data_IF_635671801415
#
_entry.id   IF_635671801415
#
_cell.length_a   1.000
_cell.length_b   1.000
_cell.length_c   1.000
_cell.angle_alpha   90.00
_cell.angle_beta   90.00
_cell.angle_gamma   90.00
#
_symmetry.space_group_name_H-M   'P 1'
#
loop_
_entity.id
_entity.type
_entity.pdbx_description
1 polymer ?
#
# COMPACT_ATOMS: atom_id res chain seq x y z
N UNK A 1 -14.14 -8.28 -3.38
CA UNK A 1 -13.01 -8.49 -1.82
C UNK A 1 -12.99 -10.36 -2.79
N UNK A 2 -11.98 -10.98 -2.64
CA UNK A 2 -11.83 -12.25 -2.99
C UNK A 2 -12.15 -13.38 -1.71
N UNK A 3 -13.20 -13.68 -1.14
CA UNK A 3 -13.28 -14.44 -0.28
C UNK A 3 -13.05 -15.86 -0.42
N UNK A 4 -11.89 -16.76 0.30
CA UNK A 4 -11.61 -17.97 0.58
C UNK A 4 -11.88 -18.80 1.55
N UNK A 5 -13.21 -19.62 1.11
CA UNK A 5 -13.43 -21.06 2.45
C UNK A 5 -12.86 -22.36 2.22
N UNK A 6 -12.53 -23.10 3.61
CA UNK A 6 -12.11 -24.29 3.48
C UNK A 6 -13.43 -24.88 4.20
N UNK A 7 -13.74 -26.15 3.50
CA UNK A 7 -14.53 -26.73 4.38
C UNK A 7 -14.10 -27.72 4.82
N UNK A 8 -13.99 -27.89 6.26
CA UNK A 8 -13.42 -29.04 6.92
C UNK A 8 -14.18 -30.35 6.84
N UNK A 9 -14.49 -31.46 6.62
CA UNK A 9 -15.34 -32.29 6.42
C UNK A 9 -15.28 -33.37 7.70
N UNK A 10 -13.83 -33.61 8.01
CA UNK A 10 -13.31 -34.87 8.87
C UNK A 10 -12.30 -34.61 9.07
N UNK A 11 -10.97 -34.24 9.82
CA UNK A 11 -9.78 -34.06 10.20
C UNK A 11 -9.14 -34.63 11.30
N UNK A 12 -8.74 -36.17 11.53
CA UNK A 12 -8.60 -36.84 12.56
C UNK A 12 -7.10 -36.30 12.44
N UNK A 13 -7.46 -35.76 13.78
CA UNK A 13 -5.63 -34.61 14.41
C UNK A 13 -5.04 -35.18 15.77
N UNK A 14 -4.04 -35.41 15.89
CA UNK A 14 -3.70 -36.25 17.23
C UNK A 14 -3.18 -34.85 17.87
N UNK A 15 -4.34 -35.41 19.56
CA UNK A 15 -3.67 -34.15 20.44
C UNK A 15 -1.88 -33.51 20.00
N UNK A 16 -1.71 -32.38 20.24
CA UNK A 16 -0.66 -31.54 20.49
C UNK A 16 0.39 -31.40 19.21
N UNK A 17 0.15 -32.25 18.24
CA UNK A 17 0.70 -32.35 16.45
C UNK A 17 -0.05 -31.66 15.72
N UNK A 18 0.81 -30.61 15.41
CA UNK A 18 0.89 -29.87 14.18
C UNK A 18 0.14 -30.43 12.72
N UNK A 19 -1.12 -30.01 12.57
CA UNK A 19 -1.60 -30.35 11.27
C UNK A 19 -1.64 -29.52 10.45
N UNK A 20 -1.28 -29.99 8.69
CA UNK A 20 -1.68 -29.04 7.86
C UNK A 20 -2.87 -29.38 7.38
N UNK A 21 -3.65 -28.11 7.44
CA UNK A 21 -5.18 -27.88 6.90
C UNK A 21 -5.19 -27.53 5.22
N UNK A 22 -3.95 -27.14 4.73
CA UNK A 22 -4.03 -26.34 3.36
C UNK A 22 -3.08 -25.59 3.19
N UNK A 23 -2.79 -25.37 1.89
CA UNK A 23 -1.86 -24.51 1.39
C UNK A 23 -2.39 -23.60 0.41
N UNK A 24 -1.79 -22.48 -0.34
CA UNK A 24 -2.25 -21.62 -2.07
C UNK A 24 -1.03 -21.51 -2.12
N UNK A 25 0.06 -22.02 -3.09
CA UNK A 25 0.70 -21.44 -3.80
C UNK A 25 0.55 -20.92 -4.91
N UNK A 26 0.40 -19.53 -5.07
CA UNK A 26 0.51 -18.88 -5.98
C UNK A 26 1.49 -17.74 -7.32
N UNK A 27 2.21 -18.07 -8.07
CA UNK A 27 3.33 -17.51 -8.77
C UNK A 27 1.88 -16.67 -9.84
N UNK A 28 2.08 -15.11 -10.23
CA UNK A 28 2.09 -14.50 -11.69
C UNK A 28 3.20 -13.80 -11.72
N UNK A 29 3.38 -14.26 -12.84
CA UNK A 29 4.58 -13.56 -14.10
C UNK A 29 2.95 -12.70 -14.93
N UNK A 30 3.80 -11.09 -14.76
CA UNK A 30 3.30 -9.98 -15.00
C UNK A 30 4.65 -9.45 -16.04
N UNK A 31 4.72 -9.90 -17.34
CA UNK A 31 5.41 -9.28 -18.23
C UNK A 31 4.84 -7.37 -18.92
N UNK A 32 5.17 -6.77 -18.90
CA UNK A 32 4.87 -5.58 -19.42
C UNK A 32 6.10 -5.10 -20.34
N UNK A 33 5.65 -4.68 -21.14
CA UNK A 33 6.50 -4.52 -22.44
C UNK A 33 6.11 -3.40 -22.97
N UNK A 34 6.85 -2.18 -22.40
CA UNK A 34 7.25 -0.32 -23.26
C UNK A 34 7.49 -0.39 -24.29
N UNK A 35 6.52 0.26 -25.07
CA UNK A 35 6.84 0.18 -26.67
C UNK A 35 7.03 1.60 -27.39
N UNK A 36 7.87 2.62 -27.98
CA UNK A 36 7.58 3.70 -28.59
C UNK A 36 6.78 3.24 -29.80
N UNK A 37 5.71 3.98 -30.27
CA UNK A 37 5.03 3.44 -31.58
C UNK A 37 5.63 3.76 -32.68
N UNK A 38 5.31 3.01 -33.79
CA UNK A 38 5.88 3.14 -34.98
C UNK A 38 7.57 2.73 -34.76
N UNK A 39 8.70 3.72 -34.16
CA UNK A 39 9.66 3.18 -34.07
C UNK A 39 10.33 2.26 -32.91
N UNK A 40 8.79 0.96 -31.99
CA UNK A 40 9.03 -0.07 -31.39
C UNK A 40 8.71 -1.36 -32.80
N UNK A 41 7.96 -1.22 -33.86
CA UNK A 41 7.98 -2.55 -34.55
C UNK A 41 9.08 -2.85 -35.76
N UNK A 42 10.26 -1.92 -36.13
CA UNK A 42 10.99 -2.09 -36.55
C UNK A 42 11.57 -3.60 -36.45
N UNK A 43 12.16 -4.23 -37.16
CA UNK A 43 12.78 -5.81 -37.51
C UNK A 43 14.18 -5.26 -37.21
N UNK A 44 15.21 -5.87 -36.33
CA UNK A 44 16.68 -5.65 -35.48
C UNK A 44 16.83 -4.65 -35.35
N UNK A 45 15.96 -3.22 -35.09
CA UNK A 45 16.28 -2.06 -34.36
C UNK A 45 15.49 -1.62 -33.30
N UNK A 46 13.88 -2.75 -33.39
CA UNK A 46 13.19 -2.33 -32.04
C UNK A 46 13.28 -2.60 -30.89
N UNK A 47 14.47 -3.13 -30.52
CA UNK A 47 14.85 -3.76 -29.03
C UNK A 47 15.23 -2.26 -28.36
N UNK A 48 16.19 -1.48 -29.17
CA UNK A 48 16.40 -0.35 -28.60
C UNK A 48 15.27 0.74 -27.98
N UNK A 49 14.47 0.78 -28.66
CA UNK A 49 12.62 1.29 -28.39
C UNK A 49 11.96 0.44 -27.33
N UNK A 50 12.44 -0.78 -26.72
CA UNK A 50 11.74 -1.50 -25.61
C UNK A 50 12.34 -1.44 -24.59
N UNK A 51 11.22 -1.15 -23.70
CA UNK A 51 11.28 -1.64 -22.21
C UNK A 51 10.71 -2.55 -21.62
N UNK A 52 11.47 -3.88 -21.43
CA UNK A 52 10.31 -5.07 -20.96
C UNK A 52 10.76 -4.86 -19.06
N UNK A 53 9.48 -4.96 -18.42
CA UNK A 53 9.71 -4.76 -17.01
C UNK A 53 8.92 -5.92 -16.98
N UNK A 54 9.70 -7.32 -16.25
CA UNK A 54 9.26 -8.43 -15.41
C UNK A 54 9.09 -8.42 -14.17
N UNK A 55 7.69 -8.89 -13.62
CA UNK A 55 7.81 -8.37 -12.25
C UNK A 55 7.33 -10.17 -11.85
N UNK A 56 7.63 -10.74 -11.14
CA UNK A 56 7.49 -11.78 -10.42
C UNK A 56 6.62 -11.67 -9.16
N UNK A 57 5.55 -12.10 -9.22
CA UNK A 57 4.40 -12.25 -7.52
C UNK A 57 4.57 -13.56 -7.12
N UNK A 58 5.02 -13.91 -5.91
CA UNK A 58 4.98 -15.00 -5.37
C UNK A 58 4.01 -14.92 -4.45
N UNK A 59 2.97 -15.49 -4.43
CA UNK A 59 1.92 -15.71 -2.92
C UNK A 59 2.04 -17.13 -2.67
N UNK A 60 2.27 -16.78 -0.94
CA UNK A 60 2.58 -18.44 -0.47
C UNK A 60 1.54 -18.07 0.97
N UNK A 61 0.66 -19.06 1.27
CA UNK A 61 -0.60 -19.20 2.11
C UNK A 61 -0.51 -20.43 2.39
N UNK A 62 -0.02 -20.41 4.00
CA UNK A 62 -0.33 -22.07 4.41
C UNK A 62 -1.15 -22.01 5.90
N UNK A 63 -1.64 -23.37 6.14
CA UNK A 63 -3.06 -22.89 6.75
C UNK A 63 -2.40 -24.38 8.15
N UNK A 64 -1.79 -24.03 9.16
CA UNK A 64 -1.69 -25.37 10.20
C UNK A 64 -2.52 -24.96 11.63
N UNK A 65 -2.95 -25.99 11.80
CA UNK A 65 -4.05 -26.02 13.38
C UNK A 65 -3.24 -27.46 14.07
N UNK A 66 -2.86 -27.07 15.47
CA UNK A 66 -2.34 -27.96 16.29
C UNK A 66 -3.87 -27.58 17.58
N UNK A 67 -4.15 -29.22 17.49
CA UNK A 67 -5.27 -29.37 18.66
C UNK A 67 -4.66 -29.52 19.93
N UNK A 68 -5.60 -29.14 20.88
CA UNK A 68 -5.05 -29.21 22.12
C UNK A 68 -6.78 -29.93 22.99
N UNK A 69 -6.25 -30.95 23.74
CA UNK A 69 -7.49 -31.29 24.99
C UNK A 69 -7.43 -30.64 26.11
N UNK A 70 -7.97 -29.97 26.51
CA UNK A 70 -8.11 -29.01 27.71
C UNK A 70 -8.93 -29.90 28.93
N UNK A 71 -8.65 -30.55 29.57
CA UNK A 71 -8.79 -30.96 30.93
C UNK A 71 -9.52 -29.97 32.18
N UNK A 72 -8.94 -28.97 32.14
CA UNK A 72 -8.82 -27.89 33.58
C UNK A 72 -8.34 -26.42 32.92
N UNK A 73 -9.63 -25.22 33.60
CA UNK A 73 -9.13 -24.05 33.61
C UNK A 73 -8.08 -23.32 33.67
N UNK A 74 -7.27 -23.97 34.53
CA UNK A 74 -5.76 -23.54 35.07
C UNK A 74 -4.51 -23.85 34.20
N UNK A 75 -4.81 -24.93 33.09
CA UNK A 75 -4.03 -25.14 32.83
C UNK A 75 -3.73 -24.50 30.93
N UNK A 76 -4.97 -23.44 30.57
CA UNK A 76 -5.16 -22.66 29.69
C UNK A 76 -3.36 -21.56 29.52
N UNK A 77 -3.39 -20.99 30.53
CA UNK A 77 -2.52 -20.11 30.71
C UNK A 77 -1.25 -20.42 30.68
N UNK A 78 -0.57 -21.51 31.24
CA UNK A 78 1.14 -21.97 31.05
C UNK A 78 1.47 -22.69 29.53
N UNK A 79 0.58 -23.21 29.09
CA UNK A 79 0.46 -23.69 27.89
C UNK A 79 0.86 -23.05 26.64
N UNK A 80 -0.13 -21.92 27.04
CA UNK A 80 -0.21 -21.01 25.47
C UNK A 80 1.11 -20.67 25.09
N UNK A 81 2.08 -20.16 26.49
CA UNK A 81 2.97 -19.51 25.76
C UNK A 81 4.04 -20.20 25.41
N UNK A 82 4.96 -21.13 26.07
CA UNK A 82 5.59 -21.83 25.48
C UNK A 82 5.48 -22.50 24.23
N UNK A 83 4.54 -23.36 23.88
CA UNK A 83 4.31 -24.17 22.64
C UNK A 83 4.16 -22.86 21.69
N UNK A 84 4.11 -21.99 22.13
CA UNK A 84 4.12 -21.01 20.82
C UNK A 84 5.30 -20.50 20.17
N UNK A 85 6.50 -20.95 20.57
CA UNK A 85 7.39 -21.01 20.24
C UNK A 85 8.18 -22.69 19.59
N UNK A 86 7.46 -23.44 19.98
CA UNK A 86 7.82 -25.16 19.32
C UNK A 86 6.86 -24.80 17.81
N UNK A 87 6.05 -24.33 17.68
CA UNK A 87 5.15 -24.37 16.51
C UNK A 87 5.84 -23.12 15.37
N UNK A 88 7.09 -22.69 15.70
CA UNK A 88 7.53 -21.35 15.21
C UNK A 88 9.27 -22.39 14.38
N UNK A 89 9.75 -23.31 15.24
CA UNK A 89 10.63 -24.12 14.82
C UNK A 89 10.47 -25.23 13.55
N UNK A 90 9.00 -25.77 14.38
CA UNK A 90 8.31 -26.77 13.27
C UNK A 90 8.17 -26.03 11.27
N UNK A 91 7.74 -25.04 11.34
CA UNK A 91 7.36 -23.88 10.24
C UNK A 91 8.53 -23.35 9.59
N UNK A 92 9.42 -23.25 10.41
CA UNK A 92 10.86 -22.71 9.63
C UNK A 92 11.69 -24.27 9.13
N UNK A 93 11.24 -25.29 9.87
CA UNK A 93 11.78 -26.53 9.42
C UNK A 93 11.36 -27.39 8.01
N UNK A 94 10.28 -26.97 7.97
CA UNK A 94 9.12 -27.96 7.20
C UNK A 94 8.81 -26.94 5.71
N UNK A 95 9.23 -25.52 5.83
CA UNK A 95 8.56 -24.26 4.85
C UNK A 95 9.41 -23.59 4.37
N UNK A 96 9.91 -23.25 2.75
CA UNK A 96 10.39 -22.29 2.43
C UNK A 96 10.32 -20.58 2.88
N UNK A 97 9.45 -21.07 3.51
CA UNK A 97 8.44 -19.36 3.37
C UNK A 97 9.66 -18.63 5.18
N UNK A 98 9.74 -17.15 4.62
CA UNK A 98 10.46 -16.55 4.67
C UNK A 98 10.03 -15.63 5.92
N UNK A 99 11.06 -15.50 6.86
CA UNK A 99 10.84 -15.03 8.11
C UNK A 99 10.08 -13.71 8.25
N UNK A 100 8.71 -13.14 8.21
CA UNK A 100 7.93 -12.12 8.89
C UNK A 100 7.40 -12.27 10.24
N UNK A 101 8.02 -11.36 10.73
CA UNK A 101 7.34 -11.86 12.39
C UNK A 101 5.85 -11.58 12.44
N UNK A 102 5.47 -13.21 12.80
CA UNK A 102 3.92 -13.25 13.00
C UNK A 102 3.62 -12.44 14.03
N UNK A 103 3.37 -11.53 14.26
CA UNK A 103 2.59 -10.87 15.53
C UNK A 103 1.21 -12.06 16.00
N UNK A 104 1.45 -13.00 16.71
CA UNK A 104 0.82 -14.03 17.25
C UNK A 104 0.56 -13.61 18.46
N UNK A 105 0.35 -12.17 19.12
CA UNK A 105 -0.63 -11.73 20.08
C UNK A 105 -1.61 -10.94 19.45
N UNK A 106 -2.54 -11.81 19.25
CA UNK A 106 -4.04 -12.04 18.80
C UNK A 106 -4.80 -12.07 20.17
N UNK A 107 -4.76 -10.74 21.20
CA UNK A 107 -6.11 -10.91 22.32
C UNK A 107 -7.46 -11.09 22.37
N UNK A 108 -7.86 -12.46 22.25
CA UNK A 108 -8.74 -13.07 21.66
C UNK A 108 -10.21 -12.55 22.69
N UNK A 109 -9.43 -12.10 23.91
CA UNK A 109 -10.86 -11.48 24.95
C UNK A 109 -11.00 -9.94 24.82
N UNK A 110 -10.27 -9.53 23.49
CA UNK A 110 -10.97 -8.28 23.46
C UNK A 110 -10.82 -7.80 22.34
N UNK A 111 -12.12 -8.69 21.59
CA UNK A 111 -13.18 -8.30 21.04
C UNK A 111 -14.03 -7.34 21.03
N UNK A 112 -13.39 -6.15 21.10
CA UNK A 112 -14.19 -5.06 21.27
C UNK A 112 -15.21 -5.21 20.05
N UNK A 113 -16.69 -5.41 19.81
CA UNK A 113 -16.97 -6.06 18.96
C UNK A 113 -17.00 -5.43 17.44
N UNK A 114 -18.17 -6.23 16.38
CA UNK A 114 -18.33 -5.41 15.17
C UNK A 114 -18.66 -4.12 15.10
N UNK A 115 -18.92 -3.61 15.70
CA UNK A 115 -19.22 -1.99 15.85
C UNK A 115 -18.12 -1.51 16.19
N UNK A 116 -17.23 -1.80 16.80
CA UNK A 116 -16.19 -1.07 17.21
C UNK A 116 -15.23 -0.90 16.23
N UNK A 117 -15.04 -1.70 15.66
CA UNK A 117 -14.07 -2.16 14.07
C UNK A 117 -14.52 -1.30 13.07
N UNK A 118 -15.93 -1.04 13.28
CA UNK A 118 -16.48 0.05 12.12
C UNK A 118 -16.11 1.64 12.26
N UNK A 119 -16.81 1.84 13.70
CA UNK A 119 -16.25 2.78 14.15
C UNK A 119 -14.49 3.19 14.32
N UNK A 120 -13.73 2.68 14.41
CA UNK A 120 -12.42 2.95 14.25
C UNK A 120 -12.10 2.83 12.74
N UNK A 121 -12.53 2.27 11.75
CA UNK A 121 -12.15 2.35 10.49
C UNK A 121 -13.11 3.50 9.88
N UNK A 122 -14.15 4.14 10.39
CA UNK A 122 -14.55 5.49 9.77
C UNK A 122 -13.76 6.28 10.66
N UNK A 123 -13.26 6.45 11.22
CA UNK A 123 -12.54 7.95 12.19
C UNK A 123 -11.30 7.78 11.17
N UNK A 124 -10.93 6.81 10.88
CA UNK A 124 -9.45 6.33 10.34
C UNK A 124 -9.63 6.85 9.13
N UNK A 125 -10.75 7.01 8.30
CA UNK A 125 -11.43 7.01 6.85
C UNK A 125 -11.45 8.34 7.18
N UNK A 126 -12.26 9.01 7.84
CA UNK A 126 -12.42 10.58 7.77
C UNK A 126 -10.96 11.02 8.56
N UNK A 127 -10.13 10.84 9.21
CA UNK A 127 -9.17 11.07 9.23
C UNK A 127 -7.54 11.35 8.00
N UNK A 128 -7.86 10.35 7.24
CA UNK A 128 -7.03 10.21 5.63
C UNK A 128 -8.22 11.51 4.64
N UNK A 129 -9.07 11.55 5.00
CA UNK A 129 -9.70 12.80 4.36
C UNK A 129 -9.16 14.03 4.37
N UNK A 130 -8.84 14.24 5.70
CA UNK A 130 -8.62 15.50 6.42
C UNK A 130 -7.07 15.88 6.13
N UNK A 131 -5.79 14.79 6.42
CA UNK A 131 -4.97 14.70 5.87
C UNK A 131 -4.84 15.35 3.98
N UNK A 132 -5.30 14.57 3.50
CA UNK A 132 -5.43 14.44 1.25
C UNK A 132 -6.47 15.93 1.39
N UNK A 133 -7.24 16.87 2.28
CA UNK A 133 -7.80 18.25 2.18
C UNK A 133 -6.43 19.15 2.59
N UNK A 134 -5.79 18.70 3.48
CA UNK A 134 -4.56 19.84 4.23
C UNK A 134 -3.56 19.14 3.02
N UNK A 135 -3.18 18.40 2.65
CA UNK A 135 -2.28 18.05 1.58
C UNK A 135 -2.66 18.98 -0.03
N UNK A 136 -4.11 19.28 -0.20
CA UNK A 136 -4.68 19.73 -1.46
C UNK A 136 -4.08 21.66 -0.93
N UNK A 137 -4.52 22.23 0.15
CA UNK A 137 -3.73 23.26 0.71
C UNK A 137 -2.42 23.41 0.56
N UNK A 138 -1.72 22.43 0.48
CA UNK A 138 0.10 22.99 0.25
C UNK A 138 0.30 22.91 -1.24
N UNK A 139 -0.56 21.93 -2.02
CA UNK A 139 -0.13 21.84 -3.22
C UNK A 139 -0.55 22.87 -4.12
N UNK A 140 -1.50 23.79 -3.40
CA UNK A 140 -2.24 25.39 -4.25
C UNK A 140 -0.68 26.13 -3.98
N UNK A 141 -0.81 26.30 -2.31
CA UNK A 141 0.23 26.66 -2.52
C UNK A 141 2.02 26.96 -2.69
N UNK A 142 1.88 25.44 -3.09
CA UNK A 142 3.20 25.61 -3.59
C UNK A 142 2.81 26.10 -5.19
N UNK A 143 2.04 26.30 -5.81
CA UNK A 143 2.03 26.74 -7.22
C UNK A 143 2.80 28.31 -7.30
N UNK A 144 2.21 28.94 -6.25
CA UNK A 144 2.83 29.96 -6.32
C UNK A 144 4.66 30.25 -6.09
N UNK A 145 5.36 28.97 -5.40
CA UNK A 145 6.66 29.28 -5.52
C UNK A 145 7.03 28.85 -7.18
N UNK A 146 6.42 27.96 -7.64
CA UNK A 146 6.15 27.31 -9.16
C UNK A 146 6.48 28.36 -10.45
N UNK A 147 6.23 29.58 -9.72
CA UNK A 147 5.84 30.88 -10.95
C UNK A 147 7.49 31.55 -10.57
N UNK A 148 8.13 31.08 -9.53
CA UNK A 148 9.70 32.17 -8.92
C UNK A 148 10.81 31.08 -9.92
N UNK A 149 10.45 29.63 -10.74
CA UNK A 149 11.67 29.20 -10.72
C UNK A 149 11.85 29.68 -12.06
N UNK A 150 13.05 29.02 -12.47
CA UNK A 150 13.55 29.27 -13.97
C UNK A 150 12.53 28.69 -14.64
N UNK A 151 12.44 29.56 -16.15
CA UNK A 151 11.06 29.58 -17.34
C UNK A 151 11.01 27.54 -17.51
N UNK A 152 12.29 27.33 -17.51
CA UNK A 152 12.01 25.61 -18.50
C UNK A 152 12.09 24.46 -16.96
N UNK A 153 12.12 24.83 -15.88
CA UNK A 153 12.02 23.81 -15.11
C UNK A 153 10.48 23.98 -14.21
N UNK A 154 9.61 24.66 -14.57
CA UNK A 154 8.31 25.16 -13.83
C UNK A 154 7.21 24.15 -14.86
N UNK A 155 7.21 23.69 -16.08
CA UNK A 155 6.00 22.81 -16.30
C UNK A 155 6.63 21.05 -15.74
N UNK A 156 7.87 21.14 -15.49
CA UNK A 156 8.01 20.00 -15.12
C UNK A 156 7.72 19.88 -13.42
N UNK A 157 7.62 20.81 -12.68
CA UNK A 157 7.60 20.95 -11.25
C UNK A 157 6.16 20.57 -11.04
N UNK A 158 5.86 21.58 -11.86
CA UNK A 158 4.16 21.11 -12.01
C UNK A 158 3.52 20.54 -12.46
N UNK A 159 4.10 19.72 -13.18
CA UNK A 159 3.61 18.66 -13.62
C UNK A 159 3.55 17.23 -12.71
N UNK A 160 4.85 17.20 -11.95
CA UNK A 160 4.63 16.40 -10.52
C UNK A 160 3.77 17.20 -9.68
N UNK A 161 3.46 18.15 -9.30
CA UNK A 161 2.53 18.56 -8.52
C UNK A 161 1.28 18.16 -8.64
N UNK A 162 0.62 18.42 -10.03
CA UNK A 162 -0.24 17.83 -10.52
C UNK A 162 -0.51 16.24 -10.45
N UNK A 163 0.65 15.38 -10.83
CA UNK A 163 0.08 13.90 -10.92
C UNK A 163 0.51 13.49 -9.31
N UNK A 164 1.36 14.09 -8.06
CA UNK A 164 0.89 13.55 -6.88
C UNK A 164 -0.44 14.46 -6.48
N UNK A 165 -0.70 15.67 -6.74
CA UNK A 165 -2.04 16.11 -5.86
C UNK A 165 -3.44 14.83 -6.48
N UNK A 166 -3.28 14.30 -7.80
CA UNK A 166 -4.18 13.30 -8.32
C UNK A 166 -4.52 11.99 -7.86
N UNK A 167 -2.92 11.72 -6.85
CA UNK A 167 -3.05 10.15 -6.36
C UNK A 167 -4.22 11.04 -5.25
N UNK A 168 -4.25 12.20 -4.48
CA UNK A 168 -5.31 12.18 -3.21
C UNK A 168 -6.96 12.06 -3.97
N UNK A 169 -7.38 12.02 -5.00
CA UNK A 169 -8.52 12.14 -5.94
C UNK A 169 -8.60 10.43 -5.89
N UNK A 170 -7.40 9.56 -6.12
CA UNK A 170 -7.56 8.52 -6.22
C UNK A 170 -7.69 7.21 -4.95
N UNK A 171 -7.10 8.26 -3.89
CA UNK A 171 -7.28 7.35 -2.07
C UNK A 171 -8.91 7.86 -2.28
N UNK A 172 -8.83 9.04 -2.71
CA UNK A 172 -11.04 9.15 -2.11
C UNK A 172 -11.88 8.41 -3.06
N UNK A 173 -11.65 8.61 -4.23
CA UNK A 173 -12.51 7.02 -4.99
C UNK A 173 -12.61 6.05 -4.57
N UNK A 174 -11.50 5.50 -3.83
CA UNK A 174 -11.24 4.26 -3.09
C UNK A 174 -11.73 4.10 -1.89
N UNK A 175 -12.32 5.40 -1.52
CA UNK A 175 -13.38 5.84 0.17
C UNK A 175 -12.28 5.59 1.23
N UNK A 176 -11.05 5.99 0.75
CA UNK A 176 -9.67 6.09 1.58
C UNK A 176 -9.28 5.03 2.54
N UNK A 177 -9.58 3.98 2.09
CA UNK A 177 -9.49 3.29 2.66
C UNK A 177 -8.00 2.17 2.55
N UNK A 178 -7.10 2.14 3.54
CA UNK A 178 -5.56 1.69 2.93
C UNK A 178 -5.63 0.08 2.94
N UNK A 179 -6.99 -0.45 2.78
CA UNK A 179 -6.68 -1.86 2.97
C UNK A 179 -6.77 -2.24 1.29
N UNK A 180 -7.15 -1.44 0.30
CA UNK A 180 -7.51 -1.67 -1.36
C UNK A 180 -6.38 -1.83 -1.65
N UNK A 181 -4.93 -1.14 -1.52
CA UNK A 181 -3.75 -1.41 -2.00
C UNK A 181 -3.16 -0.08 -2.60
N UNK A 182 -1.96 -0.17 -3.21
CA UNK A 182 -1.73 1.26 -3.50
C UNK A 182 -2.29 2.33 -4.67
N UNK A 183 -2.74 3.19 -4.05
CA UNK A 183 -3.36 4.21 -5.64
C UNK A 183 -2.35 4.75 -6.41
N UNK A 184 -3.32 4.97 -7.59
CA UNK A 184 -1.88 4.56 -8.83
C UNK A 184 -2.64 5.30 -9.82
N UNK A 185 -2.49 6.26 -10.09
CA UNK A 185 -2.86 7.18 -11.71
C UNK A 185 -2.64 6.49 -12.58
N UNK A 186 -3.71 6.46 -13.77
CA UNK A 186 -3.38 5.20 -14.98
C UNK A 186 -2.23 6.32 -15.66
N UNK A 187 -2.02 5.73 -16.80
CA UNK A 187 -0.64 5.72 -17.86
C UNK A 187 -1.62 7.06 -18.66
N UNK A 188 -2.80 7.37 -19.15
CA UNK A 188 -3.29 8.19 -19.90
C UNK A 188 -3.47 9.51 -19.13
N UNK A 189 -4.32 9.26 -17.83
CA UNK A 189 -4.15 10.54 -16.57
C UNK A 189 -2.83 11.36 -16.15
N UNK A 190 -2.22 10.35 -16.38
CA UNK A 190 -0.19 11.22 -16.16
C UNK A 190 0.03 11.45 -17.35
N UNK A 191 -0.38 11.26 -18.86
CA UNK A 191 -0.09 11.73 -19.94
C UNK A 191 -0.85 13.08 -19.78
N UNK A 192 -1.96 12.81 -19.87
CA UNK A 192 -3.50 14.33 -19.71
C UNK A 192 -2.51 15.40 -18.63
N UNK A 193 -2.30 15.04 -17.62
CA UNK A 193 -1.70 15.74 -16.52
C UNK A 193 -0.05 16.53 -17.06
N UNK A 194 0.71 15.63 -17.39
CA UNK A 194 1.60 16.54 -17.92
C UNK A 194 1.27 17.52 -19.08
N UNK A 195 0.45 16.83 -20.42
CA UNK A 195 0.11 17.80 -21.40
C UNK A 195 -0.58 19.40 -20.72
N UNK A 196 -1.30 19.26 -19.78
CA UNK A 196 -2.29 19.96 -19.12
C UNK A 196 -0.95 21.24 -18.26
N UNK A 197 0.44 20.27 -17.79
CA UNK A 197 1.14 20.98 -16.86
C UNK A 197 2.02 21.95 -18.28
N UNK A 198 1.86 21.54 -19.45
CA UNK A 198 2.79 22.37 -20.27
C UNK A 198 2.18 22.95 -21.36
N UNK A 199 0.56 23.17 -21.31
CA UNK A 199 0.17 24.41 -22.03
C UNK A 199 -0.50 24.54 -21.23
N UNK A 200 -1.21 24.87 -19.97
CA UNK A 200 -1.53 25.71 -19.34
C UNK A 200 -0.43 26.36 -17.96
N UNK A 201 -0.22 27.85 -18.85
CA UNK A 201 0.63 28.15 -17.26
C UNK A 201 0.00 28.35 -16.15
N UNK A 202 1.05 28.67 -15.21
CA UNK A 202 0.70 28.47 -13.73
C UNK A 202 -0.21 29.39 -13.59
N UNK A 203 -1.66 29.19 -13.24
CA UNK A 203 -2.55 30.09 -12.94
C UNK A 203 -1.53 31.06 -11.73
N UNK A 204 -1.96 32.30 -11.21
CA UNK A 204 -1.47 33.51 -10.77
C UNK A 204 -1.87 32.49 -9.29
N UNK A 205 -0.98 32.53 -8.49
CA UNK A 205 -1.62 31.95 -6.98
C UNK A 205 -1.69 33.47 -6.52
N UNK A 206 -3.43 33.29 -5.71
CA UNK A 206 -3.76 34.69 -4.86
C UNK A 206 -2.54 34.84 -3.72
N UNK A 207 -2.26 36.30 -3.76
CA UNK A 207 -1.47 36.88 -3.23
C UNK A 207 -1.88 36.21 -1.86
N UNK A 208 -2.84 36.18 -0.89
CA UNK A 208 -2.75 35.39 0.00
C UNK A 208 -2.08 33.96 0.47
N UNK A 209 -2.00 33.57 -0.91
CA UNK A 209 -0.72 31.74 -1.00
C UNK A 209 0.25 31.91 -0.96
N UNK A 210 0.86 33.39 -1.43
CA UNK A 210 2.47 33.21 -1.52
C UNK A 210 3.11 33.90 -0.31
N UNK A 211 2.08 34.61 0.83
CA UNK A 211 2.51 35.20 2.11
C UNK A 211 2.11 34.48 3.22
N UNK A 212 1.54 33.22 2.55
CA UNK A 212 1.14 31.99 3.76
C UNK A 212 2.53 31.29 4.59
N UNK A 213 2.65 31.60 6.01
CA UNK A 213 3.76 31.25 7.29
C UNK A 213 4.02 29.96 6.66
N UNK A 214 5.55 30.31 6.73
CA UNK A 214 6.32 28.98 6.36
C UNK A 214 5.92 27.48 7.16
N UNK A 215 5.43 25.93 6.83
CA UNK A 215 5.12 25.16 7.75
C UNK A 215 6.37 24.78 8.54
N UNK A 216 5.99 24.57 9.32
CA UNK A 216 7.38 24.23 10.72
C UNK A 216 7.76 23.33 10.15
N UNK A 217 7.88 22.29 9.55
CA UNK A 217 9.00 21.40 8.73
C UNK A 217 9.38 22.05 7.66
N UNK A 218 9.52 22.56 7.16
CA UNK A 218 10.04 23.54 5.85
C UNK A 218 10.93 24.27 6.78
N UNK A 219 10.91 24.99 8.14
CA UNK A 219 11.58 25.73 8.92
C UNK A 219 13.27 25.89 8.98
N UNK A 220 13.37 24.55 8.19
CA UNK A 220 14.79 24.38 8.82
C UNK A 220 15.91 25.09 7.39
N UNK A 221 14.41 25.10 6.17
CA UNK A 221 15.31 25.44 4.81
C UNK A 221 15.75 26.71 4.58
N UNK A 222 15.03 27.90 5.61
CA UNK A 222 15.13 29.17 6.09
C UNK A 222 16.16 29.28 7.08
N UNK A 223 16.71 28.47 7.60
CA UNK A 223 17.60 28.77 9.01
C UNK A 223 19.00 29.33 8.18
N UNK A 224 19.48 28.83 7.24
CA UNK A 224 20.93 28.56 6.54
C UNK A 224 20.86 29.95 5.85
N UNK A 225 19.59 30.89 5.42
CA UNK A 225 19.41 31.56 4.29
C UNK A 225 19.39 33.07 4.74
#
# INVERSE_FOLDING_TARGET
TTKRRIKLENVLARDDLPVVLGGLMREREVENIQQIPGLGSIPILGWLFKRRVKRNEKINLLIIMVPHVVETADDIRRIHEQRIQERYEFLERETNFKRNKFDANVNYRKKAGMLSTVDREARRMESQELLLREADVYYRRADAGITMLPRDSRPAIRAASLIYADIGRVIREQGCDPLRGRAHTSKGRKLWLLLRAWVRRTPPSLAEDAEAPVIPECEFLLRDL
#
